data_IF_464862381281
#
_entry.id   IF_464862381281
#
_cell.length_a   1.000
_cell.length_b   1.000
_cell.length_c   1.000
_cell.angle_alpha   90.00
_cell.angle_beta   90.00
_cell.angle_gamma   90.00
#
_symmetry.space_group_name_H-M   'P 1'
#
loop_
_entity.id
_entity.type
_entity.pdbx_description
1 polymer ?
#
# COMPACT_ATOMS: atom_id res chain seq x y z
N UNK A 1 -12.13 -13.95 -8.27
CA UNK A 1 -12.86 -14.52 -7.20
C UNK A 1 -14.08 -13.34 -7.47
N UNK A 2 -15.50 -14.50 -7.23
CA UNK A 2 -16.67 -13.52 -6.72
C UNK A 2 -16.94 -13.58 -6.07
N UNK A 3 -16.94 -12.13 -5.61
CA UNK A 3 -17.83 -12.03 -4.06
C UNK A 3 -18.82 -12.25 -4.38
N UNK A 4 -19.10 -13.54 -2.99
CA UNK A 4 -21.11 -13.61 -2.77
C UNK A 4 -22.02 -12.21 -3.03
N UNK A 5 -22.90 -12.54 -3.79
CA UNK A 5 -24.01 -11.51 -3.87
C UNK A 5 -24.51 -11.21 -2.54
N UNK A 6 -24.41 -9.83 -2.40
CA UNK A 6 -25.10 -9.08 -0.89
C UNK A 6 -27.05 -9.06 -0.91
N UNK A 7 -26.84 -10.88 -1.25
CA UNK A 7 -28.47 -10.90 -0.20
C UNK A 7 -28.49 -10.67 1.01
N UNK A 8 -29.96 -10.08 1.22
CA UNK A 8 -29.91 -9.30 2.88
C UNK A 8 -29.74 -10.20 4.11
N UNK A 9 -28.77 -9.88 4.42
CA UNK A 9 -28.76 -10.78 5.63
C UNK A 9 -26.96 -11.05 6.02
N UNK A 10 -25.91 -11.30 6.77
CA UNK A 10 -25.43 -11.32 7.64
C UNK A 10 -24.40 -12.56 6.83
N UNK A 11 -23.05 -12.27 7.00
CA UNK A 11 -22.20 -12.76 6.09
C UNK A 11 -22.34 -14.19 6.73
N UNK A 12 -22.12 -14.79 8.17
CA UNK A 12 -22.21 -15.84 8.86
C UNK A 12 -23.79 -16.47 8.17
N UNK A 13 -24.86 -15.97 8.19
CA UNK A 13 -26.29 -16.92 7.99
C UNK A 13 -26.03 -17.29 6.09
N UNK A 14 -25.39 -16.50 5.71
CA UNK A 14 -25.55 -16.72 4.35
C UNK A 14 -24.63 -17.97 4.39
N UNK A 15 -23.04 -18.14 5.30
CA UNK A 15 -22.41 -19.25 5.13
C UNK A 15 -23.31 -20.44 5.59
N UNK A 16 -23.45 -20.06 6.71
CA UNK A 16 -24.56 -21.55 7.46
C UNK A 16 -25.60 -22.26 6.65
N UNK A 17 -26.31 -21.17 6.01
CA UNK A 17 -27.19 -21.63 4.63
C UNK A 17 -27.00 -22.18 3.40
N UNK A 18 -25.50 -21.98 3.15
CA UNK A 18 -24.62 -22.06 1.95
C UNK A 18 -23.77 -23.04 2.01
N UNK A 19 -22.84 -23.56 2.71
CA UNK A 19 -21.98 -23.81 2.93
C UNK A 19 -22.18 -25.76 3.94
N UNK A 20 -21.34 -27.34 3.57
CA UNK A 20 -21.39 -28.24 4.21
C UNK A 20 -20.92 -27.73 5.85
N UNK A 21 -21.49 -28.77 6.66
CA UNK A 21 -20.36 -28.75 8.23
C UNK A 21 -19.22 -28.77 8.51
N UNK A 22 -18.76 -29.85 7.13
CA UNK A 22 -17.38 -30.17 7.27
C UNK A 22 -16.58 -28.56 6.65
N UNK A 23 -17.39 -28.12 5.44
CA UNK A 23 -16.46 -26.68 5.57
C UNK A 23 -17.06 -25.37 6.99
N UNK A 24 -17.87 -25.88 7.68
CA UNK A 24 -18.32 -24.53 8.54
C UNK A 24 -17.46 -25.07 9.86
N UNK A 25 -16.71 -26.35 10.48
CA UNK A 25 -16.29 -27.06 11.26
C UNK A 25 -15.36 -25.53 12.05
N UNK A 26 -14.49 -25.87 10.89
CA UNK A 26 -12.90 -25.07 11.07
C UNK A 26 -13.28 -23.13 11.57
N UNK A 27 -14.58 -22.55 11.36
CA UNK A 27 -14.62 -21.69 11.73
C UNK A 27 -15.26 -21.70 13.04
N UNK A 28 -16.57 -22.76 13.22
CA UNK A 28 -17.48 -23.16 14.21
C UNK A 28 -16.49 -23.01 15.29
N UNK A 29 -15.09 -23.93 15.38
CA UNK A 29 -13.64 -24.31 16.41
C UNK A 29 -13.56 -22.71 16.73
N UNK A 30 -13.44 -21.49 15.25
CA UNK A 30 -12.90 -20.44 15.74
C UNK A 30 -13.60 -19.45 16.82
N UNK A 31 -14.84 -19.63 16.33
CA UNK A 31 -16.05 -18.69 17.15
C UNK A 31 -15.68 -19.59 18.48
N UNK A 32 -16.01 -20.99 18.86
CA UNK A 32 -16.10 -21.35 20.12
C UNK A 32 -14.59 -21.02 21.16
N UNK A 33 -13.75 -20.62 20.49
CA UNK A 33 -12.71 -20.23 21.09
C UNK A 33 -12.16 -19.27 21.84
N UNK A 34 -13.08 -17.99 20.49
CA UNK A 34 -13.01 -16.47 20.96
C UNK A 34 -13.75 -16.16 22.14
N UNK A 35 -15.08 -16.56 22.91
CA UNK A 35 -15.07 -16.29 24.02
C UNK A 35 -14.32 -16.74 25.43
N UNK A 36 -13.42 -17.64 25.42
CA UNK A 36 -12.74 -18.20 26.35
C UNK A 36 -11.17 -17.79 26.40
N UNK A 37 -10.46 -17.88 24.88
CA UNK A 37 -9.32 -17.42 24.60
C UNK A 37 -9.05 -16.34 24.61
N UNK A 38 -7.57 -16.26 25.38
CA UNK A 38 -7.13 -14.40 25.12
C UNK A 38 -6.72 -14.51 24.11
N UNK A 39 -6.46 -12.94 23.40
CA UNK A 39 -6.29 -12.53 22.12
C UNK A 39 -4.59 -13.14 21.55
N UNK A 40 -3.92 -13.69 22.16
CA UNK A 40 -2.68 -13.93 21.76
C UNK A 40 -2.95 -15.71 21.58
N UNK A 41 -3.48 -16.00 22.74
CA UNK A 41 -4.05 -17.89 22.65
C UNK A 41 -4.96 -17.77 21.15
N UNK A 42 -5.69 -17.22 20.90
CA UNK A 42 -6.70 -16.91 19.76
C UNK A 42 -6.00 -17.00 18.39
N UNK A 43 -5.09 -16.10 18.16
CA UNK A 43 -4.61 -15.99 17.22
C UNK A 43 -3.63 -16.75 17.03
N UNK A 44 -2.39 -17.40 18.04
CA UNK A 44 -1.83 -18.09 17.76
C UNK A 44 -2.59 -19.60 17.44
N UNK A 45 -3.87 -20.08 17.79
CA UNK A 45 -4.62 -21.26 17.73
C UNK A 45 -5.05 -21.16 15.87
N UNK A 46 -5.54 -19.67 15.77
CA UNK A 46 -5.61 -19.80 13.96
C UNK A 46 -4.37 -20.40 13.25
N UNK A 47 -2.96 -19.09 13.82
CA UNK A 47 -2.57 -19.14 12.59
C UNK A 47 -1.32 -20.50 12.61
N UNK A 48 -1.16 -21.44 13.84
CA UNK A 48 -0.16 -22.42 14.13
C UNK A 48 -1.09 -23.77 14.76
N UNK A 49 -2.84 -23.65 15.07
CA UNK A 49 -3.53 -24.89 14.89
C UNK A 49 -3.63 -25.53 13.81
N UNK A 50 -5.03 -26.33 13.62
CA UNK A 50 -5.59 -27.55 12.63
C UNK A 50 -5.64 -26.68 11.46
N UNK A 51 -6.01 -25.04 11.67
CA UNK A 51 -6.30 -24.40 10.01
C UNK A 51 -5.26 -23.98 9.24
N UNK A 52 -4.06 -24.58 9.89
CA UNK A 52 -2.46 -24.05 9.73
C UNK A 52 -2.93 -22.82 9.06
N UNK A 53 -2.70 -21.63 9.71
CA UNK A 53 -3.26 -19.86 8.91
C UNK A 53 -2.01 -19.23 8.35
N UNK A 54 -0.85 -19.47 9.39
CA UNK A 54 0.63 -19.56 9.36
C UNK A 54 1.14 -19.41 7.84
N UNK A 55 1.31 -21.15 7.49
CA UNK A 55 1.51 -21.15 6.04
C UNK A 55 0.56 -21.04 4.90
N UNK A 56 -0.16 -20.79 5.02
CA UNK A 56 -1.75 -20.32 3.98
C UNK A 56 -1.16 -18.88 3.71
N UNK A 57 -1.48 -18.00 4.53
CA UNK A 57 -0.81 -16.95 4.61
C UNK A 57 0.12 -16.32 3.96
N UNK A 58 1.70 -16.80 4.68
CA UNK A 58 2.97 -16.84 3.57
C UNK A 58 3.37 -17.74 2.35
N UNK A 59 1.97 -18.58 2.04
CA UNK A 59 2.03 -19.16 0.66
C UNK A 59 1.48 -17.95 -0.31
N UNK A 60 0.43 -17.34 0.54
CA UNK A 60 -0.32 -15.97 -0.25
C UNK A 60 -0.02 -14.72 -0.74
N UNK A 61 0.33 -14.45 0.52
CA UNK A 61 1.39 -12.70 0.91
C UNK A 61 2.43 -13.08 0.55
N UNK A 62 3.48 -13.93 0.45
CA UNK A 62 4.88 -14.50 0.57
C UNK A 62 5.82 -14.07 1.74
N UNK A 63 7.22 -14.27 2.01
CA UNK A 63 7.92 -14.35 3.12
C UNK A 63 7.51 -13.24 3.86
N UNK A 64 7.41 -11.77 3.50
CA UNK A 64 7.05 -10.63 3.79
C UNK A 64 5.76 -10.40 5.10
N UNK A 65 5.19 -11.31 4.63
CA UNK A 65 3.93 -11.38 5.54
C UNK A 65 4.26 -11.87 7.22
N UNK A 66 5.72 -12.49 7.54
CA UNK A 66 5.67 -12.78 8.53
C UNK A 66 6.23 -11.92 9.65
N UNK A 67 6.89 -10.81 9.46
CA UNK A 67 7.02 -9.81 9.77
C UNK A 67 5.53 -9.40 10.57
N UNK A 68 4.24 -8.92 10.04
CA UNK A 68 3.37 -8.21 10.19
C UNK A 68 2.73 -9.40 11.35
N UNK A 69 2.52 -10.24 11.02
CA UNK A 69 1.96 -11.68 11.53
C UNK A 69 2.58 -11.47 13.07
N UNK A 70 4.13 -11.24 13.08
CA UNK A 70 4.79 -11.85 14.36
C UNK A 70 4.79 -10.07 15.44
N UNK A 71 4.16 -9.40 15.02
CA UNK A 71 4.10 -7.77 15.17
C UNK A 71 2.68 -7.69 15.60
N UNK A 72 1.62 -8.56 14.74
CA UNK A 72 -0.04 -8.72 15.92
C UNK A 72 0.24 -9.43 17.20
N UNK A 73 0.86 -10.79 16.80
CA UNK A 73 1.18 -11.32 17.99
C UNK A 73 2.01 -10.86 19.04
N UNK A 74 2.88 -9.85 19.14
CA UNK A 74 4.04 -8.91 20.02
C UNK A 74 2.86 -8.12 20.67
N UNK A 75 1.85 -7.26 19.97
CA UNK A 75 0.89 -6.29 20.28
C UNK A 75 -0.45 -7.46 21.08
N UNK A 76 -0.88 -7.97 20.45
CA UNK A 76 -1.74 -9.44 21.30
C UNK A 76 -0.91 -9.57 22.80
N UNK A 77 0.14 -9.80 23.14
CA UNK A 77 0.83 -10.26 23.98
C UNK A 77 1.21 -9.02 25.29
N UNK A 78 1.34 -8.12 24.43
CA UNK A 78 2.02 -6.82 24.85
C UNK A 78 -0.01 -6.02 25.87
N UNK A 79 -1.04 -6.34 24.96
CA UNK A 79 -2.10 -6.07 25.38
C UNK A 79 -2.70 -7.04 26.29
N UNK A 80 -2.32 -8.41 26.39
CA UNK A 80 -2.83 -8.95 27.76
C UNK A 80 -2.11 -8.75 28.99
N UNK A 81 -0.99 -8.33 28.97
CA UNK A 81 0.13 -7.43 30.12
C UNK A 81 -0.44 -6.64 30.72
N UNK A 82 -0.87 -5.72 30.43
CA UNK A 82 -0.88 -4.26 30.32
C UNK A 82 -2.81 -4.26 31.33
N UNK A 83 -3.60 -5.20 30.06
CA UNK A 83 -5.06 -4.87 30.70
C UNK A 83 -5.73 -6.33 30.79
N UNK A 84 -7.44 -6.43 31.22
CA UNK A 84 -8.04 -7.58 31.26
C UNK A 84 -8.06 -8.38 30.24
N UNK A 85 -7.31 -9.48 29.50
CA UNK A 85 -7.44 -10.05 28.20
C UNK A 85 -9.24 -10.42 27.89
N UNK A 86 -9.53 -9.90 27.04
CA UNK A 86 -10.49 -9.88 25.94
C UNK A 86 -10.41 -9.59 24.53
N UNK A 87 -10.68 -10.65 23.65
CA UNK A 87 -10.73 -10.45 22.32
C UNK A 87 -11.50 -8.66 21.58
N UNK A 88 -12.55 -8.63 22.38
CA UNK A 88 -13.22 -7.06 21.78
C UNK A 88 -12.80 -5.87 22.29
N UNK A 89 -12.15 -6.29 23.77
CA UNK A 89 -11.21 -5.13 24.04
C UNK A 89 -9.93 -4.94 23.07
N UNK A 90 -9.01 -5.99 22.76
CA UNK A 90 -8.13 -5.89 22.17
C UNK A 90 -8.30 -5.46 21.14
N UNK A 91 -9.53 -5.54 20.02
CA UNK A 91 -9.92 -4.80 18.89
C UNK A 91 -9.83 -3.80 18.72
N UNK A 92 -10.67 -3.07 20.01
CA UNK A 92 -11.19 -1.58 20.37
C UNK A 92 -9.73 -0.60 20.48
N UNK A 93 -8.81 -1.58 21.41
CA UNK A 93 -7.48 -0.93 21.57
C UNK A 93 -6.52 -0.95 20.23
N UNK A 94 -6.60 -1.89 19.32
CA UNK A 94 -5.39 -2.37 17.97
C UNK A 94 -6.57 -1.16 17.00
N UNK A 95 -8.38 -1.11 16.60
CA UNK A 95 -8.52 -0.01 15.67
C UNK A 95 -8.02 1.60 16.31
N UNK A 96 -8.07 1.43 17.46
CA UNK A 96 -7.80 3.11 17.98
C UNK A 96 -6.19 3.74 17.38
N UNK A 97 -5.37 2.46 17.35
CA UNK A 97 -3.89 3.13 16.39
C UNK A 97 -2.71 3.45 17.45
N UNK A 98 -3.45 2.84 18.33
CA UNK A 98 -2.28 2.87 19.94
C UNK A 98 -0.58 1.80 19.41
N UNK A 99 -0.86 1.43 17.92
CA UNK A 99 0.52 0.22 17.93
C UNK A 99 0.91 1.35 16.66
N UNK A 100 2.19 1.98 16.96
CA UNK A 100 3.40 2.15 15.85
C UNK A 100 4.20 1.29 15.61
N UNK A 101 3.59 0.33 14.34
CA UNK A 101 4.43 -0.24 14.02
C UNK A 101 5.60 0.46 13.27
N UNK A 102 6.84 0.53 13.73
CA UNK A 102 7.90 1.04 12.39
C UNK A 102 8.95 0.21 12.14
N UNK A 103 8.48 -0.43 10.79
CA UNK A 103 9.07 -1.15 9.67
C UNK A 103 10.91 -0.51 9.17
N UNK A 104 10.99 -1.40 9.88
CA UNK A 104 12.35 -1.53 9.05
C UNK A 104 12.75 -1.94 7.43
N UNK A 105 12.95 -0.51 6.55
CA UNK A 105 12.97 -0.95 5.02
C UNK A 105 14.18 -1.12 4.42
N UNK A 106 15.35 -1.63 5.23
CA UNK A 106 16.57 -2.01 5.13
C UNK A 106 16.24 -3.70 4.70
N UNK A 107 16.01 -4.20 3.59
CA UNK A 107 16.77 -5.29 2.71
C UNK A 107 15.01 -6.20 2.76
N UNK A 108 15.00 -6.55 1.80
CA UNK A 108 15.73 -7.45 0.95
C UNK A 108 16.40 -7.04 -0.26
N UNK A 109 17.61 -7.62 -0.61
CA UNK A 109 18.46 -7.36 -2.03
C UNK A 109 17.87 -7.28 -3.15
N UNK A 110 16.56 -8.72 -3.01
CA UNK A 110 16.08 -9.11 -4.36
C UNK A 110 14.95 -8.70 -4.32
N UNK A 111 14.45 -7.65 -3.90
CA UNK A 111 13.05 -7.39 -3.93
C UNK A 111 12.38 -5.86 -4.36
N UNK A 112 11.26 -5.74 -5.34
CA UNK A 112 10.87 -4.47 -5.45
C UNK A 112 10.53 -3.36 -4.80
N UNK A 113 11.04 -2.72 -4.81
CA UNK A 113 11.15 -1.75 -3.80
C UNK A 113 9.72 -0.75 -3.96
N UNK A 114 8.81 -0.89 -3.40
CA UNK A 114 7.43 0.26 -3.67
C UNK A 114 7.55 2.02 -2.56
N UNK A 115 7.84 2.59 -3.55
CA UNK A 115 7.72 4.01 -2.70
C UNK A 115 6.89 4.76 -3.46
N UNK A 116 6.50 6.59 -2.28
CA UNK A 116 6.36 7.50 -2.91
C UNK A 116 7.30 8.04 -4.32
N UNK A 117 6.64 8.82 -5.07
CA UNK A 117 7.81 9.80 -5.70
C UNK A 117 8.87 10.64 -5.09
N UNK A 118 7.90 11.00 -3.40
CA UNK A 118 8.61 11.90 -2.98
C UNK A 118 9.19 10.88 -1.69
N UNK A 119 9.02 9.90 -1.81
CA UNK A 119 10.13 9.24 -0.42
C UNK A 119 11.16 8.67 -1.35
N UNK A 120 11.07 8.89 -3.00
CA UNK A 120 12.28 8.13 -3.93
C UNK A 120 13.32 9.35 -3.97
N UNK A 121 13.24 10.73 -3.71
CA UNK A 121 13.86 11.46 -3.86
C UNK A 121 15.27 11.42 -3.20
N UNK A 122 16.24 11.32 -4.45
CA UNK A 122 17.60 11.08 -3.95
C UNK A 122 18.44 9.89 -3.73
N UNK A 123 17.77 8.75 -4.12
CA UNK A 123 17.42 7.40 -4.35
C UNK A 123 17.64 6.91 -5.58
N UNK A 124 18.45 6.55 -6.42
CA UNK A 124 18.42 5.46 -7.69
C UNK A 124 18.35 4.29 -7.84
N UNK A 125 18.04 3.62 -8.90
CA UNK A 125 18.18 2.40 -9.71
C UNK A 125 17.93 2.11 -10.90
N UNK A 126 18.41 0.81 -11.13
CA UNK A 126 18.46 0.58 -12.30
C UNK A 126 17.48 0.05 -13.33
N UNK A 127 16.53 0.03 -12.61
CA UNK A 127 15.14 -0.12 -13.35
C UNK A 127 14.01 0.83 -12.21
N UNK A 128 13.15 1.71 -12.99
CA UNK A 128 12.37 2.29 -12.33
C UNK A 128 10.98 2.00 -12.86
N UNK A 129 10.00 1.92 -11.81
CA UNK A 129 8.36 1.29 -13.02
C UNK A 129 7.70 2.89 -12.10
N UNK A 130 6.88 3.39 -12.95
CA UNK A 130 6.24 4.64 -12.32
C UNK A 130 4.91 4.02 -12.44
N UNK A 131 4.09 3.52 -11.25
CA UNK A 131 2.73 2.96 -11.50
C UNK A 131 1.50 3.74 -11.48
N UNK A 132 1.02 5.22 -12.55
CA UNK A 132 0.29 5.68 -12.57
C UNK A 132 0.78 6.93 -14.30
N UNK A 133 0.71 6.27 -14.80
CA UNK A 133 1.22 6.95 -16.16
C UNK A 133 -0.08 7.33 -17.40
N UNK A 134 -1.05 6.57 -16.90
CA UNK A 134 -2.52 6.56 -17.53
C UNK A 134 -3.43 7.65 -17.26
N UNK A 135 -2.80 8.92 -17.98
CA UNK A 135 -3.59 10.05 -18.53
C UNK A 135 -4.26 9.44 -19.73
N UNK A 136 -5.59 9.36 -20.24
CA UNK A 136 -5.84 9.43 -21.53
C UNK A 136 -5.03 9.83 -22.64
N UNK A 137 -4.57 8.90 -23.78
CA UNK A 137 -3.50 9.16 -24.54
C UNK A 137 -4.29 10.44 -25.62
N UNK A 138 -5.70 10.02 -25.47
CA UNK A 138 -6.41 10.98 -26.85
C UNK A 138 -6.42 12.25 -26.22
N UNK A 139 -6.76 13.12 -25.03
CA UNK A 139 -6.85 14.05 -24.28
C UNK A 139 -6.23 15.39 -24.43
N UNK A 140 -4.67 15.32 -24.70
CA UNK A 140 -3.77 16.13 -24.82
C UNK A 140 -2.61 15.93 -26.20
N UNK A 141 -2.76 17.00 -26.49
CA UNK A 141 -1.43 17.08 -27.63
C UNK A 141 -0.07 16.96 -27.02
N UNK A 142 0.12 15.82 -27.12
CA UNK A 142 1.86 15.22 -26.73
C UNK A 142 2.48 15.95 -27.39
N UNK A 143 3.23 17.66 -27.20
CA UNK A 143 4.13 17.73 -27.55
C UNK A 143 5.75 17.31 -27.02
N UNK A 144 5.65 16.28 -27.64
CA UNK A 144 6.95 15.41 -27.22
C UNK A 144 8.53 16.06 -27.69
N UNK A 145 9.04 16.72 -27.11
CA UNK A 145 10.33 17.50 -27.26
C UNK A 145 11.40 16.01 -27.64
N UNK A 146 11.61 15.79 -28.89
CA UNK A 146 12.90 15.09 -29.06
C UNK A 146 13.95 15.54 -28.93
N UNK A 147 14.85 15.80 -27.96
CA UNK A 147 15.71 16.27 -27.40
C UNK A 147 17.15 15.61 -27.93
N UNK A 148 17.54 16.09 -28.82
CA UNK A 148 19.22 15.30 -29.11
C UNK A 148 20.50 16.18 -28.07
N UNK A 149 21.23 14.96 -27.39
CA UNK A 149 22.49 15.75 -26.31
C UNK A 149 23.10 16.22 -27.58
N UNK A 150 23.53 15.64 -28.51
CA UNK A 150 24.57 15.62 -29.45
C UNK A 150 24.40 15.70 -31.07
N UNK A 151 25.03 16.57 -31.85
CA UNK A 151 24.66 16.11 -33.27
C UNK A 151 24.94 14.53 -33.70
N UNK A 152 24.28 13.75 -34.24
CA UNK A 152 24.15 12.36 -34.21
C UNK A 152 23.67 11.62 -33.28
N UNK A 153 23.70 12.05 -31.81
CA UNK A 153 22.66 10.90 -31.06
C UNK A 153 21.49 10.88 -31.00
N UNK A 154 20.82 9.55 -30.37
CA UNK A 154 19.79 8.95 -30.63
C UNK A 154 18.75 9.66 -29.85
N UNK A 155 17.70 10.17 -30.45
CA UNK A 155 16.70 11.13 -29.92
C UNK A 155 16.59 10.78 -28.36
N UNK A 156 16.18 11.35 -27.51
CA UNK A 156 15.66 11.14 -26.08
C UNK A 156 14.45 11.97 -26.37
N UNK A 157 13.30 10.92 -25.79
CA UNK A 157 11.69 11.43 -25.50
C UNK A 157 11.69 12.34 -23.91
N UNK A 158 11.38 12.96 -24.26
CA UNK A 158 11.79 14.62 -23.39
C UNK A 158 10.12 14.61 -22.99
N UNK A 159 9.51 14.80 -22.02
CA UNK A 159 7.68 14.96 -21.48
C UNK A 159 8.11 16.76 -21.06
N UNK A 160 7.26 17.57 -21.59
CA UNK A 160 7.24 19.07 -21.55
C UNK A 160 6.66 19.43 -20.27
N UNK A 161 7.11 19.47 -19.07
CA UNK A 161 6.80 19.59 -17.65
C UNK A 161 5.47 20.94 -18.00
N UNK A 162 3.99 20.72 -17.11
CA UNK A 162 3.19 21.83 -17.58
C UNK A 162 3.49 22.94 -16.75
N UNK A 163 2.93 24.44 -17.26
CA UNK A 163 3.64 25.67 -16.80
C UNK A 163 3.21 25.59 -15.35
N UNK A 164 1.96 25.36 -14.58
CA UNK A 164 1.83 25.07 -13.01
C UNK A 164 2.45 24.11 -12.42
N UNK A 165 3.66 23.45 -12.55
CA UNK A 165 4.71 22.70 -12.27
C UNK A 165 6.08 23.60 -12.15
N UNK A 166 6.35 25.01 -12.38
CA UNK A 166 7.41 25.49 -12.50
C UNK A 166 7.56 26.48 -11.38
N UNK A 167 8.18 25.90 -10.14
CA UNK A 167 8.26 27.21 -9.67
C UNK A 167 9.75 27.61 -9.86
N UNK A 168 10.15 28.81 -10.63
CA UNK A 168 11.27 29.50 -10.88
C UNK A 168 10.76 30.54 -9.64
N UNK A 169 11.56 29.97 -8.27
CA UNK A 169 11.59 31.00 -7.61
C UNK A 169 13.24 30.35 -6.84
N UNK A 170 14.40 30.46 -7.27
CA UNK A 170 15.28 31.93 -7.23
C UNK A 170 16.69 31.12 -7.43
N UNK A 171 17.04 31.73 -8.54
CA UNK A 171 18.59 31.97 -9.00
C UNK A 171 19.00 33.03 -9.89
N UNK A 172 19.79 34.04 -9.10
CA UNK A 172 19.26 35.23 -9.38
C UNK A 172 20.01 35.61 -10.91
N UNK A 173 19.27 36.82 -10.58
CA UNK A 173 19.84 37.85 -11.77
C UNK A 173 20.37 38.08 -13.35
N UNK A 174 19.56 38.78 -14.12
CA UNK A 174 19.83 39.28 -15.21
C UNK A 174 18.13 40.32 -15.10
N UNK A 175 18.41 41.76 -15.19
CA UNK A 175 17.43 42.42 -15.58
C UNK A 175 17.41 42.66 -17.07
N UNK A 176 16.47 42.11 -17.92
CA UNK A 176 16.49 42.87 -19.35
C UNK A 176 14.94 43.65 -19.43
N UNK A 177 15.15 44.49 -19.07
CA UNK A 177 14.59 46.14 -19.61
C UNK A 177 13.55 45.55 -20.83
N UNK A 178 12.27 45.60 -20.99
CA UNK A 178 11.46 45.80 -22.60
C UNK A 178 11.56 47.27 -23.14
N UNK A 179 11.90 47.62 -24.23
CA UNK A 179 12.16 48.59 -24.95
C UNK A 179 10.67 48.33 -25.70
N UNK A 180 9.90 49.80 -25.18
CA UNK A 180 8.84 50.14 -26.02
C UNK A 180 9.14 50.67 -27.38
N UNK A 181 8.34 50.02 -28.49
CA UNK A 181 8.45 50.56 -29.66
C UNK A 181 7.22 50.17 -30.18
N UNK A 182 6.67 50.83 -30.88
CA UNK A 182 4.92 51.53 -31.03
C UNK A 182 4.24 50.78 -32.10
N UNK A 183 3.31 50.59 -31.40
CA UNK A 183 1.34 50.78 -32.60
C UNK A 183 1.97 50.79 -33.77
N UNK A 184 1.47 50.17 -34.58
CA UNK A 184 -0.58 51.18 -35.83
C UNK A 184 -0.74 49.57 -36.12
N UNK A 185 -1.82 49.22 -36.42
CA UNK A 185 -2.82 49.95 -36.73
C UNK A 185 -3.82 49.54 -38.00
N UNK A 186 -4.98 49.19 -37.72
CA UNK A 186 -5.82 48.10 -39.07
C UNK A 186 -5.48 46.82 -39.20
#
# INVERSE_FOLDING_TARGET
MHAAPREHGSLWRHLTQTLSEERLAPLRAMLSRADIATPYQFLEEILSGPLDGRRRLLRRLGAEARDPIEELLNAALAFETTSTPSLQRFLDWFDRGDVEIVRDPSAPLDAVRVMTAHGAKGLQAPLVILADATVDPTAAPRALVRWVPEPGAQPIPIFRPRSSAVSWRSIGGCSMSPRRGPRNGW
#
